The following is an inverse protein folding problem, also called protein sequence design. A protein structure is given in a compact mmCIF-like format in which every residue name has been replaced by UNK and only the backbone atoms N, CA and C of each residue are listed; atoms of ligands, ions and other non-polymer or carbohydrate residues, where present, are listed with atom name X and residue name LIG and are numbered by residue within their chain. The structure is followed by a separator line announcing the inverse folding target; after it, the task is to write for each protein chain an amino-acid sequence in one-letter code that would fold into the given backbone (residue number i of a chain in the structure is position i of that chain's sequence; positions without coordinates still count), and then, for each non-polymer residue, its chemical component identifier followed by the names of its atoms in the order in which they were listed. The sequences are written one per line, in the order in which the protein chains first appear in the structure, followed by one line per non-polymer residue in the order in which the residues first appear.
data_IF_365867727410
#
_entry.id   IF_365867727410
#
_cell.length_a   1.000
_cell.length_b   1.000
_cell.length_c   1.000
_cell.angle_alpha   90.00
_cell.angle_beta   90.00
_cell.angle_gamma   90.00
#
_symmetry.space_group_name_H-M   'P 1'
#
loop_
_entity.id
_entity.type
_entity.pdbx_description
1 polymer ?
#
# COMPACT_ATOMS: atom_id res chain seq x y z
N UNK A 1 27.31 31.91 9.19
CA UNK A 1 26.28 32.05 9.17
C UNK A 1 25.72 31.92 7.02
N UNK A 2 24.98 30.99 7.39
CA UNK A 2 24.33 30.94 6.53
C UNK A 2 22.75 30.30 6.67
N UNK A 3 21.81 31.25 7.52
CA UNK A 3 20.55 31.24 7.64
C UNK A 3 19.72 30.81 6.54
N UNK A 4 19.75 29.97 5.41
CA UNK A 4 18.91 29.97 4.05
C UNK A 4 17.21 30.03 5.33
N UNK A 5 16.74 31.00 4.67
CA UNK A 5 15.17 30.09 4.76
C UNK A 5 14.95 29.27 4.63
N UNK A 6 14.37 27.99 5.03
CA UNK A 6 13.97 26.66 5.09
C UNK A 6 13.45 26.92 3.61
N UNK A 7 13.76 26.72 2.08
CA UNK A 7 13.15 26.59 0.93
C UNK A 7 11.44 25.60 0.96
N UNK A 8 10.71 26.45 0.87
CA UNK A 8 9.41 26.04 0.96
C UNK A 8 8.99 25.49 -0.59
N UNK A 9 9.40 23.99 -0.23
CA UNK A 9 8.90 23.18 -1.26
C UNK A 9 7.14 22.91 -1.56
N UNK A 10 6.58 24.03 -2.48
CA UNK A 10 5.60 23.19 -3.04
C UNK A 10 5.87 22.06 -3.84
N UNK A 11 4.97 21.00 -3.25
CA UNK A 11 4.97 19.52 -3.52
C UNK A 11 3.14 19.01 -3.92
N UNK A 12 3.66 18.67 -5.31
CA UNK A 12 2.16 17.74 -5.91
C UNK A 12 2.54 16.09 -5.33
N UNK A 13 1.06 15.36 -5.43
CA UNK A 13 1.15 14.26 -4.96
C UNK A 13 2.19 13.49 -5.68
N UNK A 14 2.14 13.53 -7.34
CA UNK A 14 2.97 13.01 -8.42
C UNK A 14 4.36 13.45 -7.66
N UNK A 15 4.64 14.56 -7.53
CA UNK A 15 6.72 14.69 -7.16
C UNK A 15 6.69 14.51 -5.98
N UNK A 16 6.11 14.22 -4.88
CA UNK A 16 5.72 13.53 -3.44
C UNK A 16 5.72 12.03 -3.85
N UNK A 17 5.24 11.47 -5.06
CA UNK A 17 5.68 9.99 -5.25
C UNK A 17 6.62 9.90 -5.89
N UNK A 18 7.34 10.56 -6.75
CA UNK A 18 8.60 10.86 -7.43
C UNK A 18 9.99 10.57 -6.77
N UNK A 19 9.83 11.40 -5.72
CA UNK A 19 10.67 11.73 -4.74
C UNK A 19 10.53 10.87 -3.71
N UNK A 20 10.00 10.30 -3.45
CA UNK A 20 9.90 8.96 -1.99
C UNK A 20 10.75 7.78 -3.21
N UNK A 21 10.30 7.66 -4.64
CA UNK A 21 10.87 6.58 -4.88
C UNK A 21 12.02 6.72 -5.41
N UNK A 22 12.89 7.90 -5.70
CA UNK A 22 14.33 7.96 -5.95
C UNK A 22 14.85 7.31 -4.92
N UNK A 23 14.39 8.06 -3.80
CA UNK A 23 15.49 8.17 -2.15
C UNK A 23 15.19 6.84 -1.50
N UNK A 24 14.08 6.12 -1.78
CA UNK A 24 13.91 5.29 -0.88
C UNK A 24 14.92 3.74 -0.62
N UNK A 25 15.35 3.77 0.33
CA UNK A 25 16.00 1.90 0.76
C UNK A 25 15.59 1.47 0.50
N UNK A 26 13.98 0.82 0.75
CA UNK A 26 13.16 -0.29 0.47
C UNK A 26 13.13 -0.39 -0.97
N UNK A 27 13.12 0.52 -1.50
CA UNK A 27 13.06 0.12 -3.44
C UNK A 27 14.41 -0.19 -3.91
N UNK A 28 15.85 0.57 -2.93
CA UNK A 28 16.69 -0.17 -3.61
C UNK A 28 17.43 -1.16 -3.06
N UNK A 29 17.11 -1.95 -2.14
CA UNK A 29 17.28 -2.76 -2.12
C UNK A 29 16.56 -4.12 -2.33
N UNK A 30 14.87 -3.91 -2.80
CA UNK A 30 14.21 -4.82 -3.76
C UNK A 30 14.93 -4.48 -5.01
N UNK A 31 15.62 -3.56 -5.60
CA UNK A 31 16.05 -3.39 -6.76
C UNK A 31 17.56 -4.88 -6.62
N UNK A 32 18.28 -4.20 -5.83
CA UNK A 32 19.85 -5.42 -5.39
C UNK A 32 19.24 -6.50 -5.25
N UNK A 33 17.91 -7.25 -4.98
CA UNK A 33 17.68 -8.50 -4.79
C UNK A 33 17.23 -8.90 -5.93
N UNK A 34 16.86 -8.01 -7.12
CA UNK A 34 16.38 -8.51 -8.22
C UNK A 34 17.61 -8.83 -8.93
N UNK A 35 19.15 -7.93 -8.92
CA UNK A 35 20.07 -7.57 -9.51
C UNK A 35 20.66 -9.13 -9.16
N UNK A 36 20.96 -9.96 -7.96
CA UNK A 36 21.37 -11.02 -7.52
C UNK A 36 20.56 -11.98 -8.27
N UNK A 37 19.52 -11.98 -8.08
CA UNK A 37 18.06 -13.45 -9.33
C UNK A 37 18.48 -13.30 -10.14
N UNK A 38 18.64 -12.11 -11.20
CA UNK A 38 19.35 -12.17 -12.12
C UNK A 38 20.96 -12.71 -12.60
N UNK A 39 21.74 -12.53 -11.95
CA UNK A 39 22.65 -13.06 -11.31
C UNK A 39 22.55 -14.39 -11.30
N UNK A 40 21.98 -15.21 -10.66
CA UNK A 40 21.74 -16.42 -10.45
C UNK A 40 21.24 -17.18 -11.36
N UNK A 41 20.51 -16.86 -12.01
CA UNK A 41 19.73 -17.05 -13.41
C UNK A 41 20.93 -17.23 -14.64
N UNK A 42 21.55 -16.50 -14.62
CA UNK A 42 23.16 -16.62 -15.61
C UNK A 42 23.57 -17.19 -15.31
N UNK A 43 24.14 -17.71 -13.73
CA UNK A 43 25.06 -18.55 -13.58
C UNK A 43 24.33 -20.26 -13.79
N UNK A 44 22.70 -20.24 -13.30
CA UNK A 44 22.32 -21.48 -13.65
C UNK A 44 22.13 -21.38 -15.09
N UNK A 45 22.27 -21.17 -16.17
CA UNK A 45 22.11 -20.80 -17.50
C UNK A 45 23.36 -21.49 -17.91
N UNK A 46 24.03 -20.54 -17.71
CA UNK A 46 25.80 -20.96 -17.92
C UNK A 46 25.87 -22.23 -17.32
N UNK A 47 25.74 -23.12 -16.41
CA UNK A 47 26.18 -24.22 -16.11
C UNK A 47 25.44 -25.48 -16.34
N UNK A 48 24.14 -25.18 -16.92
CA UNK A 48 23.18 -25.97 -17.56
C UNK A 48 23.73 -26.18 -19.17
N UNK A 49 24.13 -25.06 -19.63
CA UNK A 49 24.73 -25.17 -21.05
C UNK A 49 26.12 -25.91 -20.79
N UNK A 50 26.73 -25.60 -19.97
CA UNK A 50 28.13 -26.50 -19.65
C UNK A 50 28.22 -27.78 -19.34
N UNK A 51 26.99 -28.10 -18.45
CA UNK A 51 26.20 -29.93 -18.50
C UNK A 51 25.78 -30.17 -20.02
N UNK A 52 25.49 -29.31 -20.38
CA UNK A 52 24.16 -30.47 -21.98
C UNK A 52 25.40 -29.95 -22.96
N UNK A 53 26.73 -29.12 -22.65
CA UNK A 53 27.86 -29.73 -23.99
C UNK A 53 28.65 -30.85 -23.57
N UNK A 54 28.51 -31.64 -22.62
CA UNK A 54 28.96 -32.65 -21.80
C UNK A 54 28.16 -34.07 -22.70
N UNK A 55 27.18 -34.05 -22.69
CA UNK A 55 26.62 -34.96 -22.86
C UNK A 55 26.33 -35.36 -24.73
N UNK A 56 26.77 -36.68 -24.80
CA UNK A 56 27.23 -36.95 -26.44
C UNK A 56 28.60 -37.21 -26.07
N UNK A 57 29.73 -36.58 -26.02
CA UNK A 57 31.02 -37.25 -25.68
C UNK A 57 31.44 -38.10 -25.77
N UNK A 58 32.29 -38.81 -26.56
CA UNK A 58 32.87 -40.09 -26.45
C UNK A 58 34.49 -39.47 -25.81
N UNK A 59 33.99 -40.83 -24.45
CA UNK A 59 35.42 -40.93 -23.70
C UNK A 59 36.00 -42.30 -23.78
N UNK A 60 37.26 -42.58 -23.63
CA UNK A 60 38.09 -43.78 -23.35
C UNK A 60 37.69 -44.30 -22.12
N UNK A 61 37.02 -45.69 -22.06
CA UNK A 61 36.63 -46.35 -20.69
C UNK A 61 37.54 -47.55 -20.17
N UNK A 62 37.51 -47.41 -19.01
CA UNK A 62 38.92 -48.31 -18.45
C UNK A 62 38.55 -49.73 -18.66
N UNK A 63 38.28 -49.86 -19.48
CA UNK A 63 38.28 -51.77 -20.52
C UNK A 63 38.63 -51.71 -21.85
N UNK A 64 39.48 -50.01 -22.16
CA UNK A 64 40.22 -50.07 -23.81
C UNK A 64 38.79 -49.80 -24.88
N UNK A 65 37.46 -49.50 -24.38
CA UNK A 65 36.16 -49.27 -25.40
C UNK A 65 36.37 -47.52 -25.44
N UNK A 66 35.59 -47.07 -25.66
CA UNK A 66 34.86 -46.11 -25.95
C UNK A 66 32.97 -45.64 -25.08
N UNK A 67 33.35 -45.07 -24.08
CA UNK A 67 31.94 -44.42 -23.59
C UNK A 67 31.37 -43.35 -23.89
N UNK A 68 29.98 -43.32 -24.18
CA UNK A 68 29.50 -41.80 -24.13
C UNK A 68 28.84 -41.20 -22.98
N UNK A 69 29.18 -39.94 -22.76
CA UNK A 69 28.38 -39.50 -21.80
C UNK A 69 27.05 -39.34 -21.70
N UNK A 70 26.18 -39.53 -20.60
CA UNK A 70 24.62 -39.43 -20.85
C UNK A 70 24.32 -38.84 -19.56
N UNK A 71 23.04 -38.11 -19.79
CA UNK A 71 22.39 -36.76 -18.81
C UNK A 71 22.10 -37.82 -17.74
N UNK A 72 22.89 -38.73 -16.80
CA UNK A 72 22.88 -38.60 -15.43
C UNK A 72 21.69 -37.70 -14.44
N UNK A 73 21.64 -38.35 -13.34
CA UNK A 73 20.98 -37.57 -12.09
C UNK A 73 21.37 -36.41 -11.86
N UNK A 74 22.61 -36.07 -11.81
CA UNK A 74 23.33 -34.49 -11.44
C UNK A 74 23.44 -33.62 -12.70
N UNK A 75 23.34 -34.44 -13.81
CA UNK A 75 23.33 -33.26 -14.85
C UNK A 75 21.79 -33.08 -15.03
N UNK A 76 21.03 -34.03 -14.74
CA UNK A 76 19.61 -33.54 -15.25
C UNK A 76 18.78 -32.41 -14.08
N UNK A 77 19.69 -32.59 -12.52
CA UNK A 77 19.24 -31.70 -11.52
C UNK A 77 19.89 -30.11 -12.48
N UNK A 78 20.59 -30.19 -12.99
CA UNK A 78 21.32 -29.18 -13.28
C UNK A 78 20.84 -28.38 -14.46
N UNK A 79 20.34 -28.92 -15.48
CA UNK A 79 19.83 -28.81 -16.52
C UNK A 79 18.37 -28.88 -16.70
N UNK A 80 17.54 -29.23 -15.80
CA UNK A 80 16.36 -29.07 -15.61
C UNK A 80 15.47 -28.60 -14.71
N UNK A 81 16.12 -28.40 -13.40
CA UNK A 81 15.78 -27.84 -12.40
C UNK A 81 16.12 -26.58 -12.14
N UNK A 82 17.48 -26.34 -11.89
CA UNK A 82 18.04 -25.66 -11.57
C UNK A 82 18.01 -23.84 -12.48
N UNK A 83 17.83 -24.51 -13.38
CA UNK A 83 17.47 -23.42 -14.26
C UNK A 83 16.11 -22.48 -13.93
N UNK A 84 14.99 -23.45 -13.75
CA UNK A 84 13.56 -23.18 -13.63
C UNK A 84 13.30 -22.41 -11.87
N UNK A 85 14.35 -23.06 -11.70
CA UNK A 85 14.48 -22.48 -9.80
C UNK A 85 14.78 -21.15 -9.97
N UNK A 86 16.02 -20.99 -10.92
CA UNK A 86 16.65 -19.17 -10.82
C UNK A 86 15.45 -18.18 -11.09
N UNK A 87 15.24 -18.93 -12.59
CA UNK A 87 14.25 -17.96 -13.30
C UNK A 87 13.07 -17.84 -12.62
N UNK A 88 12.00 -18.99 -11.77
CA UNK A 88 11.22 -18.69 -10.60
C UNK A 88 11.45 -17.56 -9.94
N UNK A 89 12.72 -17.65 -9.23
CA UNK A 89 13.41 -16.37 -8.28
C UNK A 89 13.78 -15.12 -9.05
N UNK A 90 13.81 -15.20 -10.10
CA UNK A 90 13.77 -13.55 -10.69
C UNK A 90 12.57 -13.22 -10.58
N UNK A 91 11.53 -13.84 -11.24
CA UNK A 91 10.03 -13.68 -11.18
C UNK A 91 9.38 -13.21 -9.76
N UNK A 92 9.50 -13.97 -8.96
CA UNK A 92 9.35 -13.38 -7.49
C UNK A 92 10.27 -11.93 -7.13
N UNK A 93 11.19 -11.78 -7.47
CA UNK A 93 12.18 -10.86 -6.83
C UNK A 93 11.60 -9.39 -8.15
N UNK A 94 10.94 -9.93 -9.15
CA UNK A 94 10.69 -8.36 -9.86
C UNK A 94 9.36 -8.21 -9.00
N UNK A 95 8.76 -9.30 -9.29
CA UNK A 95 7.23 -9.07 -8.72
C UNK A 95 7.29 -8.57 -7.41
N UNK A 96 8.24 -8.73 -6.48
CA UNK A 96 8.57 -8.25 -5.00
C UNK A 96 9.11 -6.79 -5.22
N UNK A 97 9.49 -6.43 -5.96
CA UNK A 97 9.74 -5.02 -5.82
C UNK A 97 8.92 -4.52 -6.24
N UNK A 98 7.88 -4.47 -7.42
CA UNK A 98 6.89 -4.03 -7.59
C UNK A 98 5.76 -3.64 -6.52
N UNK A 99 6.01 -4.66 -6.03
CA UNK A 99 5.25 -4.67 -4.50
C UNK A 99 5.47 -4.13 -3.60
N UNK A 100 6.94 -4.01 -3.56
CA UNK A 100 8.11 -2.53 -2.71
C UNK A 100 7.28 -1.05 -3.28
N UNK A 101 7.54 -1.19 -4.24
CA UNK A 101 7.31 0.20 -4.84
C UNK A 101 5.77 0.93 -5.10
N UNK A 102 4.38 -0.07 -5.15
CA UNK A 102 3.40 0.36 -5.06
C UNK A 102 2.94 0.50 -3.54
N UNK A 103 3.34 -0.22 -2.12
CA UNK A 103 3.56 0.23 -0.78
C UNK A 103 3.87 1.75 -0.56
N UNK A 104 5.04 1.98 -1.44
CA UNK A 104 5.49 3.09 -0.48
C UNK A 104 4.82 4.04 -1.64
N UNK A 105 4.09 3.71 -2.96
CA UNK A 105 3.64 4.97 -3.77
C UNK A 105 1.96 5.26 -2.37
N UNK A 106 1.72 3.83 -2.32
CA UNK A 106 0.41 4.33 -1.19
C UNK A 106 0.58 4.83 0.05
N UNK A 107 1.60 4.66 0.72
CA UNK A 107 2.05 5.25 2.02
C UNK A 107 2.12 6.57 1.68
N UNK A 108 2.38 6.93 0.60
CA UNK A 108 3.19 8.84 0.42
C UNK A 108 1.57 9.38 -0.08
N UNK A 109 0.57 8.44 -0.56
CA UNK A 109 -0.51 9.08 -1.26
C UNK A 109 -1.21 9.45 0.42
N UNK A 110 -1.55 8.28 1.62
CA UNK A 110 -1.86 8.14 2.32
C UNK A 110 -1.44 9.37 3.57
N UNK A 111 -0.22 9.37 3.01
CA UNK A 111 0.25 10.54 4.12
C UNK A 111 -0.11 11.88 3.76
N UNK A 112 -0.18 12.13 2.46
CA UNK A 112 -0.12 13.36 1.81
C UNK A 112 -1.81 13.98 1.43
N UNK A 113 -2.93 12.87 1.44
CA UNK A 113 -4.00 13.11 1.67
C UNK A 113 -4.37 13.05 3.33
N UNK A 114 -3.41 12.41 4.47
CA UNK A 114 -3.33 12.90 5.56
C UNK A 114 -3.22 14.85 5.78
N UNK A 115 -2.26 15.05 5.44
CA UNK A 115 -1.80 16.25 5.48
C UNK A 115 -3.05 17.45 5.32
N UNK A 116 -3.70 16.99 3.40
CA UNK A 116 -4.61 18.01 3.14
C UNK A 116 -5.62 17.79 3.68
N UNK A 117 -5.93 16.59 4.89
CA UNK A 117 -7.32 16.53 5.36
C UNK A 117 -7.10 17.04 6.88
N UNK A 118 -5.85 17.08 7.53
CA UNK A 118 -5.38 18.21 8.67
C UNK A 118 -5.28 19.16 8.58
N UNK A 119 -5.20 19.89 7.49
CA UNK A 119 -5.23 21.54 6.78
C UNK A 119 -6.49 21.98 6.43
N UNK A 120 -7.84 21.02 6.08
CA UNK A 120 -8.84 21.37 5.79
C UNK A 120 -10.04 21.83 7.11
N UNK A 121 -9.07 21.00 8.37
CA UNK A 121 -9.62 20.80 9.90
C UNK A 121 -9.30 21.93 10.34
N UNK A 122 -8.26 22.33 10.49
CA UNK A 122 -7.32 24.15 10.15
C UNK A 122 -8.45 24.71 9.92
N UNK A 123 -8.51 25.11 8.35
CA UNK A 123 -9.33 25.91 8.24
C UNK A 123 -10.88 25.85 8.63
N UNK A 124 -11.76 24.85 8.88
CA UNK A 124 -12.98 24.31 9.44
C UNK A 124 -12.82 25.17 11.18
N UNK A 125 -11.40 24.95 11.84
CA UNK A 125 -11.63 25.12 13.06
C UNK A 125 -11.35 26.42 13.56
N UNK A 126 -10.70 27.31 12.58
CA UNK A 126 -10.53 28.82 12.36
C UNK A 126 -11.78 29.48 12.22
N UNK A 127 -12.52 29.13 10.89
CA UNK A 127 -13.55 29.61 10.75
C UNK A 127 -14.96 29.56 11.79
N UNK A 128 -14.49 28.58 12.80
CA UNK A 128 -15.47 28.22 14.05
C UNK A 128 -14.78 29.33 14.58
N UNK A 129 -13.75 29.67 14.99
CA UNK A 129 -13.20 30.31 16.04
C UNK A 129 -13.61 32.02 16.13
N UNK A 130 -13.92 32.31 14.73
CA UNK A 130 -13.81 33.78 14.17
C UNK A 130 -15.58 33.64 14.04
N UNK A 131 -16.47 32.67 14.06
CA UNK A 131 -17.95 32.79 14.79
C UNK A 131 -17.67 33.01 15.98
N UNK A 132 -17.51 32.18 17.07
CA UNK A 132 -17.25 32.14 18.51
C UNK A 132 -17.15 33.66 19.12
N UNK A 133 -15.70 34.08 18.36
CA UNK A 133 -15.70 35.58 18.59
C UNK A 133 -16.82 36.45 18.93
N UNK A 134 -16.99 36.13 17.48
CA UNK A 134 -18.65 37.32 16.40
C UNK A 134 -19.77 37.16 17.67
N UNK A 135 -19.91 35.90 18.09
CA UNK A 135 -21.15 35.67 19.15
C UNK A 135 -20.89 36.03 20.21
N UNK A 136 -19.48 35.83 20.68
CA UNK A 136 -19.03 36.94 21.92
C UNK A 136 -19.06 38.33 21.68
N UNK A 137 -19.04 38.54 21.09
CA UNK A 137 -19.25 40.36 20.54
C UNK A 137 -20.52 40.55 20.67
N UNK A 138 -21.68 40.15 20.36
CA UNK A 138 -22.74 40.11 20.04
C UNK A 138 -23.59 40.16 21.71
N UNK A 139 -22.90 39.08 21.94
CA UNK A 139 -23.30 38.43 23.29
C UNK A 139 -23.00 39.83 24.77
N UNK A 140 -21.97 40.08 24.66
CA UNK A 140 -21.52 41.66 25.28
C UNK A 140 -22.34 42.76 25.48
N UNK A 141 -22.71 42.91 23.85
CA UNK A 141 -23.63 44.29 23.33
C UNK A 141 -24.68 43.59 23.82
N UNK A 142 -25.44 43.16 23.99
CA UNK A 142 -26.95 42.69 24.37
C UNK A 142 -26.95 42.77 25.95
N UNK A 143 -25.69 42.31 26.56
CA UNK A 143 -25.67 42.10 27.92
C UNK A 143 -25.71 43.77 28.33
N UNK A 144 -24.87 44.61 27.73
CA UNK A 144 -24.80 45.91 27.77
C UNK A 144 -26.02 46.90 28.03
N UNK A 145 -26.52 46.60 26.63
CA UNK A 145 -27.79 46.66 26.60
C UNK A 145 -29.01 46.45 27.48
N UNK A 146 -28.82 45.54 28.12
CA UNK A 146 -29.85 44.75 28.96
C UNK A 146 -30.84 43.92 28.91
N UNK A 147 -30.72 43.30 27.65
CA UNK A 147 -31.01 42.26 26.67
C UNK A 147 -31.06 40.86 26.58
N UNK A 148 -30.01 40.55 27.52
CA UNK A 148 -29.84 39.01 27.37
C UNK A 148 -28.99 39.01 29.02
N UNK A 149 -28.85 37.71 29.51
CA UNK A 149 -28.47 37.33 31.10
C UNK A 149 -27.26 37.55 30.93
N UNK A 150 -26.43 37.82 31.80
CA UNK A 150 -24.92 37.33 32.07
C UNK A 150 -24.50 35.83 32.00
N UNK A 151 -25.38 35.15 32.43
CA UNK A 151 -25.19 33.87 31.73
C UNK A 151 -25.02 33.45 30.24
N UNK A 152 -25.56 34.25 29.59
CA UNK A 152 -25.18 33.90 28.16
C UNK A 152 -23.82 34.78 27.15
N UNK A 153 -23.14 35.52 28.35
CA UNK A 153 -22.02 36.02 28.04
C UNK A 153 -20.83 34.74 28.55
N UNK A 154 -20.93 34.56 29.54
CA UNK A 154 -20.35 33.10 30.13
C UNK A 154 -20.48 32.03 29.17
N UNK A 155 -21.66 31.98 28.51
CA UNK A 155 -21.70 30.58 27.57
C UNK A 155 -20.92 30.86 26.60
N UNK A 156 -21.00 32.36 26.21
CA UNK A 156 -20.30 32.49 24.79
C UNK A 156 -18.61 32.66 25.19
N UNK A 157 -18.50 32.99 26.28
CA UNK A 157 -16.68 33.10 26.36
C UNK A 157 -16.65 31.85 26.69
N UNK A 158 -17.42 30.87 27.43
CA UNK A 158 -16.71 29.28 26.88
C UNK A 158 -16.47 28.56 25.69
N UNK A 159 -17.51 28.68 24.86
CA UNK A 159 -17.75 28.38 23.47
C UNK A 159 -16.42 29.34 22.55
N UNK A 160 -15.99 30.09 22.62
CA UNK A 160 -15.05 30.92 22.64
C UNK A 160 -13.49 30.15 22.60
N UNK A 161 -13.09 30.04 24.17
CA UNK A 161 -12.23 29.18 24.64
C UNK A 161 -12.24 27.64 24.26
N UNK A 162 -13.72 27.39 23.71
CA UNK A 162 -13.48 25.90 23.15
C UNK A 162 -13.20 25.72 21.85
N UNK A 163 -13.36 26.72 21.31
CA UNK A 163 -12.79 27.18 19.74
C UNK A 163 -11.17 27.36 19.65
N UNK A 164 -10.54 27.99 20.53
CA UNK A 164 -9.55 28.28 20.35
C UNK A 164 -8.68 27.22 21.09
N UNK A 165 -9.64 26.26 21.79
CA UNK A 165 -8.29 24.77 21.68
C UNK A 165 -8.75 24.14 20.15
N UNK A 166 -9.88 23.77 19.89
CA UNK A 166 -10.02 23.27 19.14
C UNK A 166 -9.17 24.20 17.66
N UNK A 167 -8.75 25.47 17.98
CA UNK A 167 -7.60 25.48 16.16
C UNK A 167 -6.16 24.98 16.82
N UNK A 168 -5.82 25.04 17.95
CA UNK A 168 -4.52 24.57 18.60
C UNK A 168 -4.17 23.07 18.48
N UNK A 169 -5.42 21.99 18.97
CA UNK A 169 -5.95 20.99 18.22
C UNK A 169 -5.50 20.20 16.89
N UNK A 170 -6.14 21.04 16.10
CA UNK A 170 -5.67 21.25 14.55
C UNK A 170 -4.61 21.66 13.83
N UNK A 171 -4.01 22.92 14.50
CA UNK A 171 -2.61 23.19 14.22
C UNK A 171 -1.52 21.93 14.64
N UNK A 172 -1.49 21.57 16.10
CA UNK A 172 -0.91 20.26 15.91
C UNK A 172 -1.07 19.17 15.66
N UNK A 173 -2.53 19.13 14.76
CA UNK A 173 -2.48 17.86 13.42
C UNK A 173 -2.07 18.05 12.42
N UNK A 174 -2.26 19.50 11.97
CA UNK A 174 -1.31 19.59 10.84
C UNK A 174 0.32 19.19 10.80
N UNK A 175 0.59 20.08 11.62
CA UNK A 175 2.33 19.95 12.16
C UNK A 175 2.57 17.85 12.21
N UNK A 176 1.95 17.01 12.83
CA UNK A 176 1.41 16.20 13.08
C UNK A 176 1.56 14.93 11.79
N UNK A 177 0.88 15.33 10.92
CA UNK A 177 0.73 15.19 9.24
C UNK A 177 1.63 15.26 8.59
N UNK A 178 2.18 16.69 8.45
CA UNK A 178 3.59 17.51 8.12
C UNK A 178 4.79 16.12 8.01
N UNK A 179 5.29 15.74 9.83
CA UNK A 179 5.90 15.01 10.59
C UNK A 179 6.09 13.58 9.48
N UNK A 180 4.48 13.08 9.62
CA UNK A 180 4.54 11.42 9.18
C UNK A 180 4.76 11.38 7.46
N UNK A 181 4.12 12.77 6.98
CA UNK A 181 4.77 12.56 5.23
C UNK A 181 6.01 13.07 5.19
N UNK A 182 7.04 13.74 5.90
CA UNK A 182 8.65 14.20 6.29
C UNK A 182 8.87 12.84 5.85
N UNK A 183 8.74 11.93 6.68
CA UNK A 183 8.89 10.65 7.62
C UNK A 183 9.03 9.76 6.18
N UNK A 184 7.97 9.83 5.59
CA UNK A 184 7.48 9.12 4.36
C UNK A 184 8.68 9.37 3.04
N UNK A 185 8.64 10.73 3.11
CA UNK A 185 9.60 11.04 2.21
C UNK A 185 11.07 11.01 2.13
N UNK A 186 11.47 10.62 3.65
CA UNK A 186 13.23 10.18 3.91
C UNK A 186 13.28 11.81 3.99
N UNK A 187 12.21 12.83 4.38
CA UNK A 187 12.72 14.52 4.96
C UNK A 187 13.03 14.37 6.29
N UNK A 188 13.94 15.87 6.69
CA UNK A 188 13.84 16.06 8.12
C UNK A 188 12.51 16.12 8.27
N UNK A 189 12.07 15.68 10.12
CA UNK A 189 10.53 15.80 10.28
C UNK A 189 10.27 17.48 9.94
N UNK A 190 10.95 18.15 9.91
CA UNK A 190 10.66 19.48 10.40
C UNK A 190 10.87 20.72 9.18
N UNK A 191 11.00 19.87 7.77
CA UNK A 191 11.72 20.40 7.13
C UNK A 191 9.52 21.17 6.49
N UNK A 192 9.64 22.67 6.35
CA UNK A 192 8.50 23.08 5.71
C UNK A 192 7.98 22.83 4.36
N UNK A 193 6.89 22.61 4.16
CA UNK A 193 6.06 22.34 3.29
C UNK A 193 4.91 22.27 2.79
N UNK A 194 4.33 23.46 1.41
CA UNK A 194 3.03 23.58 1.13
C UNK A 194 2.70 22.79 0.19
N UNK A 195 1.34 22.07 0.07
CA UNK A 195 0.98 21.23 -0.86
C UNK A 195 0.25 22.36 -1.68
N UNK A 196 0.14 21.53 -2.99
CA UNK A 196 -0.50 22.65 -3.96
C UNK A 196 -2.34 21.81 -4.38
N UNK A 197 -1.92 20.32 -4.20
CA UNK A 197 -3.05 19.70 -4.66
C UNK A 197 -4.68 20.29 -3.65
N UNK A 198 -5.67 20.09 -4.61
CA UNK A 198 -6.96 19.97 -3.51
C UNK A 198 -7.64 18.80 -3.72
N UNK A 199 -8.36 18.25 -2.57
CA UNK A 199 -9.15 17.47 -2.50
C UNK A 199 -10.04 17.50 -3.33
N UNK A 200 -9.93 16.42 -4.57
CA UNK A 200 -10.96 16.13 -5.54
C UNK A 200 -11.66 14.76 -5.79
N UNK A 201 -12.38 14.74 -5.56
CA UNK A 201 -13.44 13.46 -5.83
C UNK A 201 -13.59 13.09 -7.33
N UNK A 202 -12.88 12.11 -7.82
CA UNK A 202 -12.86 11.47 -9.14
C UNK A 202 -13.62 10.03 -8.99
N UNK A 203 -15.10 10.20 -9.56
CA UNK A 203 -15.65 8.43 -9.31
C UNK A 203 -14.46 7.53 -10.19
N UNK A 204 -15.11 6.51 -9.52
CA UNK A 204 -13.76 5.13 -10.09
C UNK A 204 -14.38 4.83 -11.15
N UNK A 205 -15.76 4.93 -11.81
CA UNK A 205 -16.24 4.25 -13.17
C UNK A 205 -16.80 2.67 -13.24
N UNK A 206 -17.27 2.31 -14.04
CA UNK A 206 -17.36 0.95 -13.18
C UNK A 206 -16.37 -0.35 -13.63
N UNK A 207 -15.97 -0.42 -12.21
CA UNK A 207 -14.70 -1.73 -12.57
C UNK A 207 -15.40 -3.08 -13.07
N UNK A 208 -14.57 -4.06 -13.93
CA UNK A 208 -15.25 -5.50 -14.10
C UNK A 208 -13.99 -5.81 -12.87
N UNK A 209 -14.44 -6.86 -11.82
CA UNK A 209 -13.81 -7.35 -10.74
C UNK A 209 -12.84 -8.60 -11.75
N UNK A 210 -14.10 -9.59 -12.39
CA UNK A 210 -12.98 -10.05 -13.66
C UNK A 210 -11.97 -10.22 -14.17
N UNK A 211 -11.73 -9.12 -15.22
CA UNK A 211 -10.80 -8.09 -15.72
C UNK A 211 -9.53 -7.91 -15.13
N UNK A 212 -9.96 -7.49 -13.76
CA UNK A 212 -8.71 -6.74 -12.83
C UNK A 212 -8.05 -8.57 -11.55
N UNK A 213 -9.14 -9.31 -11.48
CA UNK A 213 -8.63 -10.38 -11.34
C UNK A 213 -7.39 -10.88 -12.32
N UNK A 214 -7.85 -11.26 -13.73
CA UNK A 214 -6.69 -11.92 -14.60
C UNK A 214 -5.46 -10.88 -14.85
N UNK A 215 -5.59 -9.57 -14.69
CA UNK A 215 -4.55 -8.76 -14.48
C UNK A 215 -3.64 -8.84 -13.59
N UNK A 216 -4.29 -9.24 -12.32
CA UNK A 216 -3.87 -9.00 -11.17
C UNK A 216 -2.78 -10.63 -10.70
N UNK A 217 -3.48 -11.78 -11.16
CA UNK A 217 -2.77 -13.02 -11.58
C UNK A 217 -1.22 -13.12 -11.82
N UNK A 218 -0.96 -11.73 -12.48
CA UNK A 218 0.86 -11.64 -13.33
C UNK A 218 1.39 -10.57 -12.50
N UNK A 219 0.36 -10.12 -11.01
CA UNK A 219 1.10 -8.72 -10.61
C UNK A 219 0.95 -8.82 -9.16
N UNK A 220 0.01 -9.57 -8.77
CA UNK A 220 0.20 -10.02 -6.90
C UNK A 220 1.07 -10.52 -6.86
N UNK A 221 2.05 -10.18 -5.73
CA UNK A 221 3.36 -10.66 -5.15
C UNK A 221 2.83 -12.07 -4.76
N UNK A 222 1.64 -12.20 -3.46
CA UNK A 222 1.40 -13.55 -2.80
C UNK A 222 0.82 -14.58 -4.09
N UNK A 223 0.16 -14.16 -5.02
CA UNK A 223 -0.30 -15.17 -6.05
C UNK A 223 1.00 -15.63 -7.19
N UNK A 224 1.51 -15.00 -7.18
CA UNK A 224 3.28 -15.16 -8.59
C UNK A 224 4.39 -16.02 -7.47
N UNK A 225 4.02 -15.86 -5.96
CA UNK A 225 4.80 -16.65 -5.37
C UNK A 225 4.24 -17.85 -5.55
N UNK A 226 3.12 -18.02 -4.87
CA UNK A 226 2.82 -19.57 -4.84
C UNK A 226 3.03 -20.31 -6.37
N UNK A 227 2.34 -19.54 -7.51
CA UNK A 227 2.22 -19.87 -8.79
C UNK A 227 4.15 -20.09 -8.89
N UNK A 228 5.05 -19.39 -8.74
CA UNK A 228 6.41 -20.15 -9.21
C UNK A 228 6.85 -21.05 -8.13
N UNK A 229 6.43 -21.27 -6.94
CA UNK A 229 6.63 -22.26 -6.19
C UNK A 229 6.08 -23.37 -6.19
N UNK A 230 4.92 -23.69 -7.60
CA UNK A 230 4.43 -24.84 -8.11
C UNK A 230 5.15 -25.08 -9.27
N UNK A 231 5.70 -24.02 -10.07
CA UNK A 231 6.48 -24.59 -10.77
C UNK A 231 7.86 -25.07 -10.95
N UNK A 232 8.28 -24.52 -9.68
CA UNK A 232 9.72 -24.77 -9.26
C UNK A 232 9.61 -26.97 -9.01
N UNK A 233 8.45 -26.71 -7.84
CA UNK A 233 7.98 -28.24 -7.21
C UNK A 233 7.38 -29.33 -8.34
N UNK A 234 6.89 -28.61 -9.32
CA UNK A 234 6.30 -29.67 -10.76
C UNK A 234 7.58 -30.17 -11.14
N UNK A 235 8.57 -29.29 -11.34
CA UNK A 235 9.77 -29.75 -12.66
C UNK A 235 10.90 -30.12 -11.65
N UNK A 236 10.84 -30.06 -10.02
CA UNK A 236 11.44 -30.71 -9.34
C UNK A 236 11.09 -32.67 -8.97
N UNK A 237 9.34 -32.35 -8.85
CA UNK A 237 8.89 -33.71 -9.07
C UNK A 237 8.97 -34.65 -10.21
N UNK A 238 9.20 -34.00 -11.68
CA UNK A 238 9.27 -34.35 -12.81
C UNK A 238 10.72 -35.54 -12.85
N UNK A 239 11.56 -34.69 -12.24
CA UNK A 239 13.08 -35.22 -11.90
C UNK A 239 12.65 -36.24 -10.91
N UNK A 240 12.37 -36.07 -10.11
CA UNK A 240 12.22 -37.15 -9.04
C UNK A 240 11.47 -38.65 -9.49
N UNK A 241 10.52 -37.96 -10.85
CA UNK A 241 9.75 -39.29 -10.93
C UNK A 241 10.52 -40.33 -11.98
N UNK A 242 11.67 -39.55 -13.10
CA UNK A 242 12.54 -40.01 -14.31
C UNK A 242 13.70 -40.87 -13.26
N UNK A 243 14.31 -40.26 -12.04
CA UNK A 243 15.56 -40.33 -11.56
C UNK A 243 15.32 -41.63 -10.50
N UNK A 244 14.58 -41.75 -9.54
CA UNK A 244 14.01 -42.45 -8.51
C UNK A 244 12.69 -43.01 -8.43
N UNK A 245 12.80 -43.71 -7.84
CA UNK A 245 11.73 -45.11 -7.83
C UNK A 245 10.61 -44.64 -6.47
N UNK A 246 9.94 -45.02 -6.80
CA UNK A 246 8.49 -44.26 -5.74
C UNK A 246 8.35 -44.88 -4.36
N UNK A 247 9.06 -45.82 -3.90
CA UNK A 247 9.18 -46.68 -2.77
C UNK A 247 10.56 -45.64 -1.99
N UNK A 248 11.30 -44.69 -2.66
CA UNK A 248 12.27 -43.57 -2.11
C UNK A 248 12.15 -42.75 -0.64
N UNK A 249 12.34 -42.40 -0.10
CA UNK A 249 11.86 -40.95 0.63
C UNK A 249 12.08 -39.62 -0.29
N UNK A 250 13.63 -39.24 -0.90
CA UNK A 250 13.11 -38.42 -2.12
C UNK A 250 12.16 -38.81 -3.19
N UNK A 251 11.72 -39.54 -3.70
CA UNK A 251 10.16 -39.35 -4.40
C UNK A 251 9.15 -39.32 -3.55
N UNK A 252 8.95 -39.52 -2.30
CA UNK A 252 7.38 -39.11 -1.64
C UNK A 252 7.68 -37.75 -1.20
N UNK A 253 9.20 -37.53 -0.76
CA UNK A 253 9.09 -35.95 -0.56
C UNK A 253 9.03 -35.05 -1.60
N UNK A 254 9.31 -35.20 -2.87
CA UNK A 254 9.12 -34.44 -4.03
C UNK A 254 7.52 -33.94 -4.40
N UNK A 255 6.63 -35.84 -3.93
CA UNK A 255 5.32 -35.82 -4.37
C UNK A 255 4.40 -35.40 -3.25
N UNK A 256 4.87 -34.98 -2.31
CA UNK A 256 4.38 -34.29 -1.11
C UNK A 256 4.82 -32.70 -1.40
N UNK A 257 5.57 -32.28 -1.68
CA UNK A 257 6.05 -30.90 -1.82
C UNK A 257 5.48 -30.28 -2.95
N UNK A 258 4.97 -31.16 -4.31
CA UNK A 258 4.30 -30.58 -5.50
C UNK A 258 2.90 -30.60 -5.01
N UNK A 259 2.41 -31.60 -4.36
CA UNK A 259 1.02 -31.94 -3.86
C UNK A 259 0.14 -30.60 -3.20
N UNK A 260 1.39 -30.10 -1.89
CA UNK A 260 1.40 -29.05 -1.20
C UNK A 260 1.24 -27.26 -2.06
N UNK A 261 2.27 -27.60 -2.88
CA UNK A 261 2.18 -25.95 -4.06
C UNK A 261 0.95 -26.32 -4.83
N UNK A 262 0.51 -27.19 -5.35
CA UNK A 262 -1.00 -26.97 -5.90
C UNK A 262 -1.72 -26.71 -4.93
N UNK A 263 -2.24 -27.22 -3.51
CA UNK A 263 -2.94 -26.68 -3.11
C UNK A 263 -3.15 -25.01 -2.55
N UNK A 264 -1.74 -24.70 -2.38
CA UNK A 264 -1.08 -23.23 -1.74
C UNK A 264 -1.57 -22.65 -3.05
N UNK A 265 -1.47 -22.84 -4.48
CA UNK A 265 -1.90 -22.21 -5.50
C UNK A 265 -3.44 -21.89 -5.65
N UNK A 266 -4.07 -23.30 -5.39
CA UNK A 266 -5.73 -22.59 -5.24
C UNK A 266 -5.78 -21.66 -4.30
N UNK A 267 -5.05 -22.01 -3.21
CA UNK A 267 -5.34 -21.22 -1.79
C UNK A 267 -5.27 -19.79 -2.23
N UNK A 268 -4.23 -19.28 -2.84
CA UNK A 268 -3.88 -18.02 -3.23
C UNK A 268 -4.83 -17.57 -4.49
N UNK A 269 -4.97 -18.45 -4.74
CA UNK A 269 -6.15 -17.70 -6.15
C UNK A 269 -7.55 -16.85 -5.56
N UNK A 270 -7.73 -18.08 -4.56
CA UNK A 270 -9.28 -17.87 -3.67
C UNK A 270 -9.06 -16.40 -2.85
N UNK A 271 -7.60 -16.50 -2.62
CA UNK A 271 -7.53 -14.93 -1.75
C UNK A 271 -7.18 -14.07 -2.23
N UNK A 272 -6.66 -13.92 -3.90
CA UNK A 272 -6.67 -12.99 -4.41
C UNK A 272 -7.97 -12.57 -5.09
N UNK A 273 -8.72 -13.42 -5.46
CA UNK A 273 -10.20 -13.22 -5.90
C UNK A 273 -10.72 -12.10 -4.77
N UNK A 274 -10.87 -12.99 -3.34
CA UNK A 274 -11.37 -12.26 -2.01
C UNK A 274 -10.91 -11.04 -1.87
N UNK A 275 -9.58 -10.88 -2.08
CA UNK A 275 -9.31 -9.46 -2.18
C UNK A 275 -9.42 -8.78 -2.75
N UNK A 276 -9.83 -8.63 -4.28
CA UNK A 276 -10.15 -8.19 -5.19
C UNK A 276 -11.95 -7.52 -4.89
N UNK A 277 -12.61 -8.34 -4.38
CA UNK A 277 -13.68 -8.27 -4.19
C UNK A 277 -14.04 -7.39 -2.86
N UNK A 278 -13.09 -7.78 -1.76
CA UNK A 278 -13.09 -7.07 -0.75
C UNK A 278 -13.35 -5.13 -1.12
N UNK A 279 -11.56 -5.08 -1.78
CA UNK A 279 -11.17 -3.74 -2.33
C UNK A 279 -12.20 -3.17 -2.91
N UNK A 280 -12.49 -3.85 -4.07
CA UNK A 280 -13.77 -3.05 -4.69
C UNK A 280 -15.41 -2.91 -3.97
N UNK A 281 -15.41 -3.51 -3.16
CA UNK A 281 -17.09 -3.21 -2.09
C UNK A 281 -16.00 -2.14 -1.28
N UNK A 282 -14.97 -2.01 -0.72
CA UNK A 282 -14.56 -0.68 0.25
C UNK A 282 -14.49 0.45 -0.25
N UNK A 283 -13.86 0.39 -2.11
CA UNK A 283 -14.43 1.36 -2.88
C UNK A 283 -15.91 1.81 -3.10
N UNK A 284 -16.55 1.14 -3.48
CA UNK A 284 -17.74 1.62 -3.68
C UNK A 284 -18.60 1.85 -2.26
N UNK A 285 -18.09 1.20 -1.17
CA UNK A 285 -18.82 1.96 0.10
C UNK A 285 -18.55 2.87 0.44
N UNK A 286 -17.33 3.40 0.08
CA UNK A 286 -16.83 4.58 0.37
C UNK A 286 -17.31 5.92 -0.99
N UNK A 287 -17.63 5.49 -1.97
CA UNK A 287 -17.88 6.56 -2.80
C UNK A 287 -19.59 6.54 -2.79
N UNK A 288 -20.09 5.34 -2.19
CA UNK A 288 -21.93 5.75 -1.34
C UNK A 288 -22.08 6.56 -0.59
N UNK A 289 -20.89 6.20 0.21
CA UNK A 289 -20.93 7.13 1.59
C UNK A 289 -20.69 8.89 1.31
N UNK A 290 -19.58 8.72 0.43
CA UNK A 290 -19.81 10.26 0.08
C UNK A 290 -20.99 11.25 -0.59
N UNK A 291 -21.64 10.49 -1.35
CA UNK A 291 -22.87 10.52 -1.85
C UNK A 291 -23.82 10.98 -0.91
N UNK A 292 -23.73 9.69 0.16
CA UNK A 292 -24.68 10.52 1.10
C UNK A 292 -24.50 11.33 1.90
N UNK A 293 -23.35 11.58 2.21
CA UNK A 293 -22.34 12.54 3.19
C UNK A 293 -22.77 14.01 2.69
N UNK A 294 -22.62 13.90 0.85
CA UNK A 294 -22.87 14.95 0.49
C UNK A 294 -24.33 15.76 0.47
N UNK A 295 -25.46 14.50 0.15
CA UNK A 295 -26.50 15.80 0.59
C UNK A 295 -27.01 15.69 1.80
N UNK A 296 -26.34 14.86 2.80
CA UNK A 296 -26.46 15.62 4.37
C UNK A 296 -26.18 16.96 4.72
N UNK A 297 -24.60 17.97 3.92
CA UNK A 297 -24.42 18.71 3.83
C UNK A 297 -24.98 19.72 3.14
N UNK A 298 -25.85 19.38 2.59
CA UNK A 298 -26.53 20.64 1.39
C UNK A 298 -27.78 20.56 2.53
N UNK A 299 -28.40 19.40 3.31
CA UNK A 299 -29.23 19.17 3.98
C UNK A 299 -29.00 20.55 5.31
N UNK A 300 -28.16 19.91 5.47
CA UNK A 300 -27.44 21.07 7.12
C UNK A 300 -27.48 22.58 6.95
N UNK A 301 -26.51 22.60 5.16
CA UNK A 301 -26.52 24.32 4.94
C UNK A 301 -27.91 24.92 4.67
N UNK A 302 -29.01 24.06 3.96
CA UNK A 302 -30.32 24.46 3.85
C UNK A 302 -30.99 25.27 5.14
N UNK A 303 -30.84 23.96 6.49
CA UNK A 303 -31.41 23.94 7.80
C UNK A 303 -30.57 25.42 9.04
N UNK A 304 -29.46 25.64 8.45
CA UNK A 304 -28.78 26.59 8.71
C UNK A 304 -29.27 28.00 8.09
N UNK A 305 -29.24 28.15 6.89
CA UNK A 305 -30.22 29.18 6.53
C UNK A 305 -31.36 29.66 6.65
N UNK A 306 -32.38 28.74 6.44
CA UNK A 306 -33.48 28.88 7.35
C UNK A 306 -33.67 29.56 8.84
N UNK A 307 -32.73 29.02 9.53
CA UNK A 307 -32.70 29.02 10.70
C UNK A 307 -32.03 29.95 11.14
N UNK A 308 -31.21 30.77 10.61
CA UNK A 308 -30.39 31.76 10.21
C UNK A 308 -31.51 33.31 9.96
N UNK A 309 -32.05 33.11 8.60
CA UNK A 309 -33.60 33.70 8.78
C UNK A 309 -34.17 34.27 9.91
N UNK A 310 -35.15 33.22 10.37
CA UNK A 310 -35.66 33.47 10.68
C UNK A 310 -35.03 34.02 12.74
N UNK A 311 -34.07 33.78 12.88
CA UNK A 311 -33.49 34.48 14.02
C UNK A 311 -33.04 36.02 13.55
N UNK A 312 -32.90 36.09 12.55
CA UNK A 312 -32.91 37.78 11.76
C UNK A 312 -33.82 38.76 11.99
N UNK A 313 -34.96 37.83 11.76
CA UNK A 313 -36.75 38.61 12.10
C UNK A 313 -37.17 38.18 13.28
N UNK A 314 -35.96 37.22 14.17
CA UNK A 314 -36.39 37.05 15.96
C UNK A 314 -37.33 35.89 16.21
N UNK A 315 -38.11 35.16 14.91
CA UNK A 315 -38.70 33.92 15.16
C UNK A 315 -37.91 32.81 15.27
N UNK A 316 -36.62 32.94 15.55
CA UNK A 316 -35.67 31.63 16.32
C UNK A 316 -34.31 32.53 16.84
N UNK A 317 -34.42 31.41 18.51
CA UNK A 317 -32.92 32.02 18.81
C UNK A 317 -31.84 31.71 19.03
N UNK A 318 -30.78 32.33 19.57
CA UNK A 318 -29.59 32.12 19.31
C UNK A 318 -28.81 30.43 19.93
N UNK A 319 -29.62 29.77 20.69
CA UNK A 319 -29.62 28.39 20.81
C UNK A 319 -29.80 27.67 19.29
N UNK A 320 -30.93 27.81 18.75
CA UNK A 320 -31.35 27.43 17.30
C UNK A 320 -30.24 27.62 16.59
N UNK A 321 -30.06 28.68 16.16
CA UNK A 321 -29.09 29.53 15.36
C UNK A 321 -27.30 28.55 15.51
N UNK A 322 -27.44 27.72 17.16
CA UNK A 322 -26.25 27.81 17.52
C UNK A 322 -26.46 26.28 17.11
N UNK A 323 -27.38 25.88 17.08
CA UNK A 323 -27.69 24.07 16.81
C UNK A 323 -27.07 23.96 15.37
N UNK A 324 -27.96 24.37 14.54
CA UNK A 324 -27.80 24.43 13.31
C UNK A 324 -26.65 24.88 12.54
N UNK A 325 -25.79 25.59 12.95
CA UNK A 325 -24.54 25.70 12.81
C UNK A 325 -23.61 24.58 13.04
N UNK A 326 -23.79 23.88 14.16
CA UNK A 326 -22.80 23.00 14.88
C UNK A 326 -23.36 21.82 14.12
N UNK A 327 -24.21 21.46 13.75
CA UNK A 327 -25.14 20.16 12.92
C UNK A 327 -24.53 20.77 11.34
N UNK A 328 -23.99 21.67 10.73
CA UNK A 328 -23.43 22.19 9.36
C UNK A 328 -22.12 21.64 10.25
N UNK A 329 -21.47 22.29 10.52
CA UNK A 329 -20.43 22.06 11.12
C UNK A 329 -19.26 20.27 11.13
N UNK A 330 -20.87 19.51 11.62
CA UNK A 330 -20.64 18.11 11.73
C UNK A 330 -20.48 17.21 10.50
N UNK A 331 -21.63 17.72 9.85
CA UNK A 331 -21.91 17.29 8.47
C UNK A 331 -20.78 17.60 7.34
N UNK A 332 -20.16 18.77 7.83
CA UNK A 332 -18.87 19.10 7.08
C UNK A 332 -17.40 18.60 6.95
N UNK A 333 -17.45 18.23 8.24
CA UNK A 333 -16.10 17.15 8.92
C UNK A 333 -16.44 15.60 8.66
N UNK A 334 -17.78 15.54 8.44
CA UNK A 334 -17.78 13.76 8.26
C UNK A 334 -17.91 13.85 6.41
N UNK A 335 -18.35 14.66 5.55
CA UNK A 335 -17.84 14.72 4.37
C UNK A 335 -16.30 14.73 4.08
N UNK A 336 -15.91 15.60 5.02
CA UNK A 336 -14.29 15.45 4.72
C UNK A 336 -13.95 14.16 4.67
N UNK A 337 -13.83 13.32 5.80
CA UNK A 337 -13.36 12.33 6.42
C UNK A 337 -13.99 11.29 5.49
N UNK A 338 -14.74 11.16 5.03
CA UNK A 338 -15.61 10.34 3.46
C UNK A 338 -14.93 10.67 2.24
N UNK A 339 -14.59 11.57 1.69
CA UNK A 339 -13.83 12.03 0.30
C UNK A 339 -12.40 11.49 0.93
N UNK A 340 -11.62 11.54 1.98
CA UNK A 340 -10.55 11.36 2.40
C UNK A 340 -10.63 9.78 2.75
N UNK A 341 -11.64 8.97 2.63
CA UNK A 341 -11.65 7.31 3.10
C UNK A 341 -11.61 6.71 1.32
N UNK A 342 -12.33 7.51 0.58
CA UNK A 342 -13.02 7.13 -0.53
C UNK A 342 -11.60 7.31 -1.29
N UNK A 343 -10.59 8.34 -1.18
CA UNK A 343 -9.31 8.07 -1.79
C UNK A 343 -8.00 7.59 -1.46
N UNK A 344 -8.17 7.50 -0.17
CA UNK A 344 -7.72 6.24 -0.01
C UNK A 344 -7.39 5.05 -0.35
N UNK A 345 -9.47 4.59 -0.50
CA UNK A 345 -9.92 2.67 -0.74
C UNK A 345 -9.45 2.90 -2.36
N UNK A 346 -9.63 4.22 -3.37
CA UNK A 346 -8.85 4.09 -4.35
C UNK A 346 -7.66 4.06 -4.79
N UNK A 347 -6.48 4.63 -4.24
CA UNK A 347 -5.27 4.56 -4.21
C UNK A 347 -4.70 3.20 -3.69
N UNK A 348 -5.15 2.20 -3.06
CA UNK A 348 -5.19 1.20 -2.63
C UNK A 348 -5.42 0.00 -3.63
N UNK A 349 -6.66 0.36 -3.86
CA UNK A 349 -7.39 -0.56 -5.38
C UNK A 349 -6.29 -0.68 -6.56
N UNK A 350 -5.76 0.54 -7.08
CA UNK A 350 -4.78 1.39 -8.09
C UNK A 350 -3.55 0.49 -7.50
N UNK A 351 -3.01 0.68 -6.58
CA UNK A 351 -1.73 0.08 -6.35
C UNK A 351 -1.37 -1.33 -6.07
N UNK A 352 -2.67 -1.97 -6.21
CA UNK A 352 -2.92 -3.36 -6.06
C UNK A 352 -2.47 -4.35 -5.23
N UNK A 353 -2.44 -4.19 -3.74
CA UNK A 353 -2.07 -4.02 -2.61
C UNK A 353 -2.98 -5.10 -1.55
N UNK A 354 -3.23 -5.94 -2.45
CA UNK A 354 -4.49 -7.39 -2.02
C UNK A 354 -3.42 -8.56 -1.70
N UNK A 355 -2.66 -8.37 -0.66
CA UNK A 355 -1.83 -9.05 0.42
C UNK A 355 -0.82 -8.47 0.90
N UNK A 356 -1.48 -9.44 2.24
CA UNK A 356 -0.10 -9.14 3.46
C UNK A 356 0.93 -10.27 2.85
N UNK A 357 1.83 -9.06 2.55
CA UNK A 357 3.49 -9.73 2.07
C UNK A 357 3.95 -10.23 3.48
N UNK A 358 3.14 -10.20 4.84
CA UNK A 358 3.53 -10.91 6.16
C UNK A 358 3.69 -12.16 6.60
N UNK A 359 2.84 -13.11 5.51
CA UNK A 359 2.76 -14.49 5.40
C UNK A 359 4.02 -15.19 5.24
N UNK A 360 5.16 -15.14 4.96
CA UNK A 360 6.20 -15.68 4.29
C UNK A 360 7.52 -15.25 4.94
N UNK A 361 8.28 -15.72 5.78
CA UNK A 361 9.07 -15.71 6.79
C UNK A 361 10.23 -16.63 5.66
N UNK A 362 9.91 -16.81 4.49
CA UNK A 362 10.79 -17.03 3.25
C UNK A 362 11.95 -16.53 2.58
N UNK A 363 11.84 -15.14 2.72
CA UNK A 363 12.96 -14.59 1.82
C UNK A 363 14.74 -15.50 1.99
N UNK A 364 14.65 -15.90 3.70
CA UNK A 364 15.73 -16.30 4.32
C UNK A 364 16.07 -17.97 3.74
N UNK A 365 15.54 -18.85 3.18
CA UNK A 365 15.65 -20.11 3.10
C UNK A 365 15.41 -20.60 1.39
N UNK A 366 15.39 -19.66 0.64
CA UNK A 366 15.78 -19.99 -0.53
C UNK A 366 16.65 -19.70 -1.19
N UNK A 367 17.71 -18.56 -0.84
CA UNK A 367 19.21 -17.92 -1.32
C UNK A 367 19.85 -18.82 -0.58
N UNK A 368 19.17 -19.44 0.65
CA UNK A 368 20.58 -20.20 1.51
C UNK A 368 20.51 -21.68 0.53
N UNK A 369 19.29 -22.10 0.21
CA UNK A 369 19.48 -23.43 -0.33
C UNK A 369 20.03 -23.22 -2.08
N UNK A 370 19.87 -22.31 -2.78
CA UNK A 370 20.64 -22.15 -3.77
C UNK A 370 21.98 -21.71 -3.79
N UNK A 371 22.25 -21.33 -2.46
CA UNK A 371 23.85 -21.36 -2.55
C UNK A 371 24.31 -22.40 -1.95
N UNK A 372 23.89 -23.13 -1.37
CA UNK A 372 24.37 -24.47 -1.04
C UNK A 372 24.41 -25.88 -2.29
N UNK A 373 23.28 -25.35 -2.85
CA UNK A 373 23.57 -26.19 -4.32
C UNK A 373 24.55 -25.92 -5.32
N UNK A 374 24.66 -24.60 -5.24
CA UNK A 374 26.08 -24.29 -6.12
C UNK A 374 27.11 -24.12 -5.54
N UNK A 375 27.20 -23.88 -4.36
CA UNK A 375 28.51 -24.25 -3.61
C UNK A 375 28.97 -25.42 -3.68
N UNK A 376 27.96 -26.69 -3.37
CA UNK A 376 28.49 -28.17 -3.29
C UNK A 376 29.16 -28.39 -4.37
N UNK A 377 30.32 -29.08 -3.96
CA UNK A 377 31.81 -29.63 -4.75
C UNK A 377 30.23 -31.08 -5.23
N UNK A 378 30.28 -30.99 -6.55
CA UNK A 378 29.88 -32.86 -6.97
C UNK A 378 30.74 -33.44 -6.23
N UNK A 379 29.42 -34.70 -5.37
CA UNK A 379 30.22 -35.60 -4.61
C UNK A 379 30.98 -36.18 -5.68
N UNK A 380 32.53 -36.61 -5.61
CA UNK A 380 33.35 -37.18 -6.27
C UNK A 380 32.68 -38.55 -5.49
N UNK A 381 32.28 -39.51 -6.63
CA UNK A 381 32.00 -40.44 -6.61
C UNK A 381 33.20 -41.31 -6.37
N UNK A 382 33.01 -42.51 -5.53
CA UNK A 382 33.71 -43.41 -5.32
C UNK A 382 34.11 -44.17 -6.80
#
# INVERSE_FOLDING_TARGET
GDTAEPEIKSLSLAQAVEMAMKDNLQVELAALGLEQAELTLEQAKSAARKASKQIGIEIPNMAGGISTIRKDQNMALAIDVIPVQAESGKIIAETGKAYTENVIKFGVEAAYYGVLRAEKMLEVSEASLIRAKEQLKQAEAKFKAGTVAKMEVISAEAQLKTAEAGVNEAKAGVEKARMALNQTLNLNLNTPMELTDKFSFAPAGDIDTDKVFQEMTEKDSSYVLAREKYNINKVNFDYHQKYFTKNTFAYREAEYAFKESEVNLEHAKTQLQLNIKNAYMDLKTAEDNYHVLTKSVEQAKEAYRLTKLRYDVGMATGYDLLGAETALKQADMALLNALYNYNLAKAKFTYGIFGDASAGSSQKQLSSSAAQAASGEMPSGM
#
